data_IF_077860120925
#
_entry.id   IF_077860120925
#
_cell.length_a   1.000
_cell.length_b   1.000
_cell.length_c   1.000
_cell.angle_alpha   90.00
_cell.angle_beta   90.00
_cell.angle_gamma   90.00
#
_symmetry.space_group_name_H-M   'P 1'
#
loop_
_entity.id
_entity.type
_entity.pdbx_description
1 polymer ?
#
# COMPACT_ATOMS: atom_id res chain seq x y z
N UNK A 1 13.12 -6.29 12.98
CA UNK A 1 13.25 -6.83 11.49
C UNK A 1 13.81 -5.68 10.35
N UNK A 2 15.24 -5.86 9.94
CA UNK A 2 15.63 -5.34 8.81
C UNK A 2 15.17 -5.93 7.19
N UNK A 3 14.79 -4.98 6.18
CA UNK A 3 14.94 -5.81 4.90
C UNK A 3 15.57 -6.87 4.26
N UNK A 4 17.26 -6.43 5.27
CA UNK A 4 18.45 -7.60 4.83
C UNK A 4 18.12 -9.28 5.34
N UNK A 5 17.73 -9.17 6.49
CA UNK A 5 17.48 -10.36 6.78
C UNK A 5 16.18 -11.50 6.45
N UNK A 6 15.22 -10.38 6.10
CA UNK A 6 13.60 -10.95 5.08
C UNK A 6 14.58 -11.51 3.60
N UNK A 7 15.58 -10.91 3.24
CA UNK A 7 15.80 -10.94 1.64
C UNK A 7 16.81 -12.71 1.99
N UNK A 8 17.69 -12.67 3.38
CA UNK A 8 18.25 -14.17 3.31
C UNK A 8 18.03 -15.09 3.15
N UNK A 9 16.27 -15.38 4.02
CA UNK A 9 15.51 -16.27 4.18
C UNK A 9 15.03 -16.84 2.97
N UNK A 10 15.13 -15.89 2.02
CA UNK A 10 14.32 -15.79 0.56
C UNK A 10 15.72 -16.74 -0.77
N UNK A 11 16.53 -16.62 -0.06
CA UNK A 11 17.86 -16.97 -0.88
C UNK A 11 17.50 -18.66 -1.18
N UNK A 12 16.81 -19.49 -2.39
CA UNK A 12 16.77 -20.60 -2.84
C UNK A 12 18.14 -21.21 -2.85
N UNK A 13 18.31 -22.21 -2.10
CA UNK A 13 19.05 -23.57 -1.40
C UNK A 13 19.88 -24.04 -2.65
N UNK A 14 20.83 -23.58 -2.83
CA UNK A 14 22.14 -24.06 -3.99
C UNK A 14 21.96 -25.56 -4.05
N UNK A 15 21.19 -25.92 -4.74
CA UNK A 15 21.38 -27.57 -5.27
C UNK A 15 21.93 -27.23 -6.69
N UNK A 16 23.24 -28.04 -6.70
CA UNK A 16 23.96 -27.80 -7.75
C UNK A 16 23.83 -28.79 -8.91
N UNK A 17 22.97 -28.12 -9.77
CA UNK A 17 22.51 -28.36 -10.60
C UNK A 17 23.58 -27.54 -12.07
N UNK A 18 24.65 -28.15 -12.32
CA UNK A 18 25.07 -27.77 -13.42
C UNK A 18 24.66 -27.69 -15.09
N UNK A 19 23.97 -26.42 -15.34
CA UNK A 19 23.61 -26.59 -16.70
C UNK A 19 25.12 -26.66 -18.05
N UNK A 20 25.16 -27.88 -18.83
CA UNK A 20 25.79 -27.85 -19.58
C UNK A 20 25.68 -27.02 -21.12
N UNK A 21 24.99 -25.78 -20.97
CA UNK A 21 24.83 -24.85 -22.02
C UNK A 21 25.45 -23.09 -21.36
N UNK A 22 26.35 -22.46 -22.01
CA UNK A 22 27.10 -21.82 -21.34
C UNK A 22 26.11 -20.58 -21.13
N UNK A 23 24.92 -20.27 -20.87
CA UNK A 23 24.05 -19.31 -20.41
C UNK A 23 24.49 -19.16 -19.39
N UNK A 24 24.80 -17.56 -19.13
CA UNK A 24 24.67 -17.16 -17.76
C UNK A 24 23.50 -17.61 -16.68
N UNK A 25 23.54 -18.00 -15.27
CA UNK A 25 22.30 -18.58 -14.40
C UNK A 25 21.81 -17.11 -14.37
N UNK A 26 20.54 -17.71 -15.19
CA UNK A 26 19.48 -16.72 -14.72
C UNK A 26 19.29 -16.32 -13.09
N UNK A 27 19.22 -14.96 -12.41
CA UNK A 27 18.86 -15.25 -11.03
C UNK A 27 17.30 -15.83 -11.20
N UNK A 28 17.34 -16.84 -9.83
CA UNK A 28 15.81 -17.45 -9.56
C UNK A 28 14.47 -16.05 -9.78
N UNK A 29 13.54 -16.47 -10.73
CA UNK A 29 12.81 -15.45 -10.64
C UNK A 29 11.58 -15.65 -9.30
N UNK A 30 12.20 -14.61 -8.30
CA UNK A 30 11.04 -14.45 -7.49
C UNK A 30 9.84 -14.11 -7.54
N UNK A 31 8.78 -15.21 -7.19
CA UNK A 31 7.88 -14.74 -7.38
C UNK A 31 7.63 -13.14 -6.48
N UNK A 32 7.00 -12.30 -7.66
CA UNK A 32 6.46 -10.51 -6.88
C UNK A 32 5.60 -10.90 -5.87
N UNK A 33 4.43 -11.50 -5.82
CA UNK A 33 4.08 -12.15 -4.98
C UNK A 33 4.63 -11.98 -2.89
N UNK A 34 5.55 -12.28 -3.26
CA UNK A 34 6.32 -12.57 -2.25
C UNK A 34 7.08 -11.19 -1.81
N UNK A 35 6.96 -10.38 -2.65
CA UNK A 35 7.97 -8.87 -2.55
C UNK A 35 7.26 -8.14 -2.30
N UNK A 36 6.08 -8.13 -1.76
CA UNK A 36 4.79 -7.47 -0.81
C UNK A 36 3.94 -8.20 0.00
N UNK A 37 3.49 -7.00 1.37
CA UNK A 37 2.83 -8.03 2.35
C UNK A 37 2.75 -6.57 3.27
N UNK A 38 2.06 -7.37 4.38
CA UNK A 38 1.90 -6.79 5.29
C UNK A 38 2.34 -7.04 6.80
N UNK A 39 2.77 -6.18 7.69
CA UNK A 39 3.61 -6.75 8.84
C UNK A 39 2.70 -6.62 9.93
N UNK A 40 1.97 -8.03 10.38
CA UNK A 40 1.03 -8.43 11.50
C UNK A 40 1.86 -8.35 12.95
N UNK A 41 1.04 -8.43 13.66
CA UNK A 41 1.32 -8.35 15.49
C UNK A 41 2.28 -10.64 15.29
N UNK A 42 3.42 -10.04 15.79
CA UNK A 42 3.79 -11.12 15.83
C UNK A 42 5.36 -11.31 15.18
N UNK A 43 5.59 -10.21 13.86
CA UNK A 43 6.31 -10.30 13.30
C UNK A 43 7.44 -10.21 13.53
N UNK A 44 8.37 -9.97 15.23
CA UNK A 44 8.83 -9.38 15.83
C UNK A 44 9.63 -10.59 16.42
N UNK A 45 8.71 -11.65 16.76
CA UNK A 45 8.59 -12.59 17.21
C UNK A 45 8.44 -14.11 16.48
N UNK A 46 9.09 -13.97 15.26
CA UNK A 46 8.86 -15.28 14.32
C UNK A 46 8.87 -16.75 14.93
N UNK A 47 7.77 -17.49 14.97
CA UNK A 47 7.81 -18.76 14.90
C UNK A 47 8.49 -19.47 13.36
N UNK A 48 8.21 -20.74 13.57
CA UNK A 48 8.87 -21.84 12.66
C UNK A 48 7.31 -21.78 11.93
N UNK A 49 5.88 -22.07 12.04
CA UNK A 49 5.05 -21.72 11.67
C UNK A 49 3.93 -20.74 11.52
N UNK A 50 4.91 -19.31 11.86
CA UNK A 50 3.87 -18.19 11.84
C UNK A 50 5.37 -17.03 11.67
N UNK A 51 5.48 -16.51 10.75
CA UNK A 51 6.72 -15.28 10.54
C UNK A 51 6.13 -14.12 10.77
N UNK A 52 4.63 -13.90 11.14
CA UNK A 52 4.03 -12.79 11.33
C UNK A 52 4.01 -11.99 10.08
N UNK A 53 4.02 -12.42 9.03
CA UNK A 53 3.91 -11.55 7.40
C UNK A 53 3.20 -11.90 6.86
N UNK A 54 2.26 -11.55 6.36
CA UNK A 54 0.86 -11.52 5.35
C UNK A 54 1.58 -11.09 4.12
N UNK A 55 1.70 -11.89 3.05
CA UNK A 55 2.49 -11.76 1.63
C UNK A 55 1.01 -11.19 0.80
N UNK A 56 1.61 -10.79 -0.35
CA UNK A 56 0.74 -10.43 -1.52
C UNK A 56 0.04 -11.97 -1.87
N UNK A 57 0.87 -13.02 -1.98
CA UNK A 57 0.15 -14.26 -2.33
C UNK A 57 -0.54 -14.84 -1.04
N UNK A 58 -0.56 -14.96 0.13
CA UNK A 58 -1.21 -15.34 1.19
C UNK A 58 -2.55 -14.33 1.24
N UNK A 59 -2.44 -13.21 0.65
CA UNK A 59 -3.54 -12.32 0.60
C UNK A 59 -4.24 -12.76 -0.64
N UNK A 60 -4.17 -13.23 -1.83
CA UNK A 60 -4.99 -13.96 -2.71
C UNK A 60 -5.48 -14.67 -2.77
N UNK A 61 -5.06 -16.13 -1.67
CA UNK A 61 -5.71 -16.84 -1.55
C UNK A 61 -6.79 -16.91 -0.31
N UNK A 62 -7.03 -16.14 0.07
CA UNK A 62 -7.89 -15.39 1.10
C UNK A 62 -9.24 -15.29 0.27
N UNK A 63 -10.74 -15.82 1.23
CA UNK A 63 -11.99 -15.37 0.82
C UNK A 63 -12.44 -13.93 0.84
N UNK A 64 -12.18 -13.06 0.60
CA UNK A 64 -12.61 -11.25 0.35
C UNK A 64 -13.97 -11.24 -0.63
N UNK A 65 -14.67 -12.41 -0.72
CA UNK A 65 -15.75 -11.98 -1.24
C UNK A 65 -16.75 -11.23 -0.71
N UNK A 66 -16.80 -11.19 0.49
CA UNK A 66 -17.57 -9.88 1.31
C UNK A 66 -16.95 -8.86 1.61
N UNK A 67 -15.62 -8.75 1.10
CA UNK A 67 -15.39 -7.43 1.88
C UNK A 67 -15.81 -6.36 0.44
N UNK A 68 -16.40 -5.26 0.76
CA UNK A 68 -16.86 -4.07 -0.51
C UNK A 68 -15.74 -3.28 -0.63
N UNK A 69 -15.17 -2.74 0.65
CA UNK A 69 -13.79 -2.19 0.90
C UNK A 69 -12.66 -2.22 1.59
N UNK A 70 -11.62 -2.30 0.80
CA UNK A 70 -10.02 -2.38 1.72
C UNK A 70 -9.25 -0.87 1.60
N UNK A 71 -8.80 -0.69 2.62
CA UNK A 71 -7.83 0.42 2.69
C UNK A 71 -6.57 0.14 3.10
N UNK A 72 -6.07 0.55 2.46
CA UNK A 72 -4.66 0.16 2.43
C UNK A 72 -3.72 1.54 2.89
N UNK A 73 -3.68 1.91 3.59
CA UNK A 73 -2.86 3.40 4.30
C UNK A 73 -1.46 2.93 4.50
N UNK A 74 -0.42 2.08 4.27
CA UNK A 74 0.82 1.53 4.54
C UNK A 74 1.87 2.13 3.12
N UNK A 75 2.85 2.97 3.28
CA UNK A 75 3.43 3.61 2.41
C UNK A 75 4.55 2.74 2.72
N UNK A 76 4.87 1.80 2.52
CA UNK A 76 6.06 1.29 2.82
C UNK A 76 5.88 -0.29 2.64
N UNK A 77 4.77 -0.72 1.75
CA UNK A 77 4.35 -2.39 1.32
C UNK A 77 5.57 -3.09 0.93
N UNK A 78 6.43 -2.70 0.39
CA UNK A 78 7.57 -3.57 -0.16
C UNK A 78 8.40 -4.15 1.05
N UNK A 79 8.75 -5.21 0.69
CA UNK A 79 9.76 -6.17 1.50
C UNK A 79 11.28 -6.16 1.17
N UNK A 80 12.00 -4.85 0.03
CA UNK A 80 12.88 -4.77 -0.37
C UNK A 80 12.71 -3.70 -1.13
N UNK A 81 14.49 -3.67 -1.02
CA UNK A 81 14.96 -2.06 -1.96
C UNK A 81 14.61 -1.80 -3.53
N UNK A 82 14.12 -3.12 -4.15
CA UNK A 82 13.75 -2.82 -5.54
C UNK A 82 12.14 -2.74 -5.64
N UNK A 83 10.94 -2.61 -4.61
CA UNK A 83 9.59 -2.94 -4.55
C UNK A 83 9.43 -1.26 -4.84
N UNK A 84 9.77 -0.43 -5.64
CA UNK A 84 9.72 0.99 -6.01
C UNK A 84 8.54 1.24 -6.84
N UNK A 85 7.32 1.52 -5.87
CA UNK A 85 5.84 1.42 -6.59
C UNK A 85 5.00 0.06 -7.00
N UNK A 86 5.85 -1.40 -7.52
CA UNK A 86 5.34 -2.54 -7.66
C UNK A 86 5.11 -3.07 -6.03
N UNK A 87 5.18 -2.94 -5.33
CA UNK A 87 4.64 -3.70 -4.06
C UNK A 87 3.67 -2.83 -3.35
N UNK A 88 2.99 -1.94 -3.78
CA UNK A 88 1.87 -1.18 -3.72
C UNK A 88 0.93 -1.87 -4.64
N UNK A 89 0.98 -1.79 -5.82
CA UNK A 89 0.11 -2.68 -6.97
C UNK A 89 0.18 -4.50 -6.87
N UNK A 90 1.37 -4.98 -5.92
CA UNK A 90 1.39 -6.07 -5.54
C UNK A 90 -0.11 -6.53 -4.86
N UNK A 91 0.01 -5.71 -3.69
CA UNK A 91 -1.39 -5.76 -2.70
C UNK A 91 -2.40 -5.64 -3.13
N UNK A 92 -2.22 -4.69 -3.86
CA UNK A 92 -3.96 -4.19 -4.39
C UNK A 92 -4.53 -5.19 -5.20
N UNK A 93 -3.28 -5.64 -6.12
CA UNK A 93 -4.40 -6.74 -6.93
C UNK A 93 -4.40 -8.03 -6.20
N UNK A 94 -4.01 -8.15 -4.96
CA UNK A 94 -4.10 -9.45 -4.62
C UNK A 94 -5.06 -9.18 -3.62
N UNK A 95 -5.44 -8.56 -2.78
CA UNK A 95 -6.83 -8.00 -2.40
C UNK A 95 -8.20 -8.36 -3.68
N UNK A 96 -7.70 -7.72 -4.99
CA UNK A 96 -8.90 -7.70 -5.85
C UNK A 96 -9.09 -9.46 -6.37
N UNK A 97 -7.73 -10.24 -6.80
CA UNK A 97 -8.10 -11.80 -6.62
C UNK A 97 -8.75 -12.15 -5.52
N UNK A 98 -8.28 -12.02 -4.05
CA UNK A 98 -9.21 -12.39 -3.22
C UNK A 98 -10.72 -12.03 -3.03
N UNK A 99 -11.20 -11.29 -4.11
CA UNK A 99 -12.30 -10.55 -4.38
C UNK A 99 -13.10 -10.02 -3.67
N UNK A 100 -12.32 -9.07 -3.41
CA UNK A 100 -12.61 -7.56 -2.24
C UNK A 100 -13.05 -6.84 -3.48
N UNK A 101 -13.97 -5.92 -3.25
CA UNK A 101 -15.32 -5.17 -4.20
C UNK A 101 -14.09 -4.39 -5.22
N UNK A 102 -13.62 -3.01 -3.91
CA UNK A 102 -12.94 -1.76 -4.11
C UNK A 102 -11.58 -2.05 -3.41
N UNK A 103 -10.49 -1.56 -3.94
CA UNK A 103 -9.07 -0.91 -3.02
C UNK A 103 -9.04 -0.19 -3.07
N UNK A 104 -8.68 1.06 -2.08
CA UNK A 104 -8.02 2.12 -2.01
C UNK A 104 -6.42 2.07 -1.35
N UNK A 105 -5.74 2.48 -1.92
CA UNK A 105 -4.43 2.55 -1.87
C UNK A 105 -3.35 3.64 -2.09
N UNK A 106 -2.22 3.78 -0.82
CA UNK A 106 -1.54 5.16 -0.67
C UNK A 106 -0.41 4.96 -2.06
N UNK A 107 -0.01 5.79 -2.81
CA UNK A 107 1.11 5.52 -3.88
C UNK A 107 2.31 5.92 -2.93
N UNK A 108 2.08 7.17 -1.86
CA UNK A 108 3.69 6.95 -1.18
C UNK A 108 3.41 7.66 0.17
N UNK A 109 4.20 7.89 0.80
CA UNK A 109 4.12 8.42 2.24
C UNK A 109 3.65 9.75 2.29
N UNK A 110 2.37 9.93 3.04
CA UNK A 110 1.39 11.34 3.24
C UNK A 110 2.44 11.33 5.03
N UNK A 111 2.26 12.26 5.33
CA UNK A 111 2.35 12.84 7.14
C UNK A 111 0.88 12.02 7.71
N UNK A 112 1.19 11.56 8.66
CA UNK A 112 0.06 11.15 9.57
C UNK A 112 -1.18 11.97 9.50
N UNK A 113 -0.81 13.60 9.98
CA UNK A 113 -1.71 14.59 10.72
C UNK A 113 -2.84 14.73 8.97
N UNK A 114 -2.01 15.04 8.02
CA UNK A 114 -2.81 15.13 6.47
C UNK A 114 -3.69 13.42 6.47
N UNK A 115 -3.15 12.42 6.80
CA UNK A 115 -3.80 11.48 6.00
C UNK A 115 -5.05 11.18 7.37
N UNK A 116 -4.78 11.37 8.44
CA UNK A 116 -5.95 11.34 9.21
C UNK A 116 -6.90 12.32 8.73
N UNK A 117 -6.82 13.40 8.64
CA UNK A 117 -8.18 14.46 8.46
C UNK A 117 -8.52 14.20 7.10
N UNK A 118 -7.78 13.51 5.97
CA UNK A 118 -8.34 12.68 5.05
C UNK A 118 -9.22 12.03 4.64
N UNK A 119 -8.87 10.66 5.69
CA UNK A 119 -9.10 9.59 6.00
C UNK A 119 -10.36 9.79 6.81
N UNK A 120 -10.89 10.35 7.62
CA UNK A 120 -11.97 10.97 8.64
C UNK A 120 -12.84 12.11 7.61
N UNK A 121 -12.48 12.56 6.61
CA UNK A 121 -13.54 13.24 5.88
C UNK A 121 -14.23 12.37 4.62
N UNK A 122 -13.23 10.99 4.36
CA UNK A 122 -13.47 10.43 3.29
C UNK A 122 -14.16 9.37 3.99
N UNK A 123 -14.14 9.27 5.09
CA UNK A 123 -15.22 8.27 6.28
C UNK A 123 -16.85 8.94 6.84
N UNK A 124 -16.86 10.07 6.42
CA UNK A 124 -17.84 11.24 6.81
C UNK A 124 -18.85 10.82 5.32
N UNK A 125 -17.64 11.17 4.60
CA UNK A 125 -18.68 10.84 3.12
C UNK A 125 -19.48 9.45 3.03
N UNK A 126 -18.36 8.79 3.11
CA UNK A 126 -18.92 7.60 2.88
C UNK A 126 -20.46 6.99 3.95
N UNK A 127 -20.14 7.39 5.22
CA UNK A 127 -21.37 6.37 6.01
C UNK A 127 -22.24 7.82 6.63
N UNK A 128 -21.59 8.83 6.84
CA UNK A 128 -22.96 9.62 7.36
C UNK A 128 -23.61 10.38 6.17
N UNK A 129 -22.92 10.58 4.90
CA UNK A 129 -23.47 11.43 3.82
C UNK A 129 -23.88 10.61 3.03
N UNK A 130 -23.82 9.24 2.95
CA UNK A 130 -24.31 8.17 2.34
C UNK A 130 -23.53 8.41 0.53
N UNK A 131 -22.29 8.80 0.55
CA UNK A 131 -22.29 9.07 -0.24
C UNK A 131 -21.22 7.64 -1.32
N UNK A 132 -21.35 7.27 -2.81
CA UNK A 132 -20.53 6.45 -3.45
C UNK A 132 -18.90 6.52 -2.94
N UNK A 133 -17.98 5.67 -3.31
CA UNK A 133 -16.67 5.27 -2.64
C UNK A 133 -15.88 6.05 -3.56
N UNK A 134 -16.59 6.26 -4.80
CA UNK A 134 -15.05 7.17 -5.63
C UNK A 134 -15.61 8.80 -5.18
N UNK A 135 -17.32 8.91 -5.04
CA UNK A 135 -17.17 10.33 -4.61
C UNK A 135 -16.88 10.31 -3.66
N UNK A 136 -16.90 9.78 -2.58
CA UNK A 136 -16.30 10.20 -0.90
C UNK A 136 -14.78 10.55 -1.29
N UNK A 137 -14.04 9.57 -2.16
CA UNK A 137 -12.45 9.97 -2.31
C UNK A 137 -12.62 10.97 -2.72
N UNK A 138 -13.35 11.60 -4.03
CA UNK A 138 -12.58 12.55 -5.00
C UNK A 138 -12.89 13.81 -4.42
N UNK A 139 -14.64 13.90 -3.68
CA UNK A 139 -14.79 15.19 -2.74
C UNK A 139 -13.85 15.57 -1.31
N UNK A 140 -13.61 14.18 -0.61
CA UNK A 140 -12.27 14.51 0.08
C UNK A 140 -10.97 15.35 -0.40
N UNK A 141 -10.77 14.65 -1.43
CA UNK A 141 -9.18 15.15 -2.38
C UNK A 141 -9.50 17.13 -2.73
N UNK A 142 -10.73 16.85 -3.53
CA UNK A 142 -11.18 18.13 -3.76
C UNK A 142 -11.29 19.11 -2.34
N UNK A 143 -11.62 18.73 -1.45
CA UNK A 143 -11.83 19.61 -0.31
C UNK A 143 -9.96 19.74 0.46
N UNK A 144 -9.45 18.30 -0.02
CA UNK A 144 -8.03 18.96 0.74
C UNK A 144 -7.12 19.77 -0.04
N UNK A 145 -7.30 19.88 -1.74
CA UNK A 145 -6.77 20.54 -2.49
C UNK A 145 -7.00 22.23 -1.86
N UNK A 146 -8.55 22.38 -1.68
CA UNK A 146 -9.04 23.48 -1.35
C UNK A 146 -8.58 24.36 0.10
N UNK A 147 -8.60 23.27 1.06
CA UNK A 147 -9.01 23.46 2.23
C UNK A 147 -7.83 23.35 3.22
N UNK A 148 -6.99 22.71 2.45
CA UNK A 148 -5.71 21.53 3.38
C UNK A 148 -4.80 22.90 3.76
N UNK A 149 -4.30 23.86 3.23
CA UNK A 149 -3.22 25.12 3.58
C UNK A 149 -4.37 25.89 4.74
N UNK A 150 -5.41 26.44 4.90
CA UNK A 150 -6.25 26.92 5.68
C UNK A 150 -6.38 26.71 6.88
N UNK A 151 -6.21 24.82 6.55
CA UNK A 151 -6.58 24.28 7.75
C UNK A 151 -5.09 23.62 8.64
N UNK A 152 -4.13 24.39 8.57
CA UNK A 152 -2.91 23.93 8.56
C UNK A 152 -2.54 22.31 8.43
N UNK A 153 -3.47 21.51 7.02
CA UNK A 153 -2.95 20.67 7.12
C UNK A 153 -1.56 20.13 6.00
N UNK A 154 -1.23 21.25 5.73
CA UNK A 154 0.11 21.24 4.76
C UNK A 154 0.88 22.04 5.95
N UNK A 155 1.95 21.52 5.94
CA UNK A 155 3.30 22.15 6.79
C UNK A 155 3.88 23.10 5.42
N UNK A 156 4.43 24.64 6.16
CA UNK A 156 4.71 25.66 5.22
C UNK A 156 5.86 25.94 5.99
N UNK A 157 6.91 26.39 5.82
CA UNK A 157 8.20 26.21 6.34
C UNK A 157 8.14 28.05 6.96
N UNK A 158 8.61 28.27 8.45
CA UNK A 158 9.02 29.55 8.29
C UNK A 158 9.58 30.49 7.37
N UNK A 159 8.89 31.44 6.76
CA UNK A 159 9.66 32.65 5.96
C UNK A 159 8.96 32.13 4.42
N UNK A 160 8.71 30.94 4.24
CA UNK A 160 7.85 30.48 3.00
C UNK A 160 6.25 31.40 2.60
N UNK A 161 6.02 31.97 1.30
CA UNK A 161 4.86 32.41 1.03
C UNK A 161 3.76 31.56 0.97
N UNK A 162 2.51 30.93 1.60
CA UNK A 162 1.93 30.19 2.22
C UNK A 162 0.88 30.06 0.82
N UNK A 163 0.89 28.31 0.13
CA UNK A 163 0.58 28.08 -1.24
C UNK A 163 -0.88 28.70 -1.14
N UNK A 164 -1.52 29.41 -2.32
CA UNK A 164 -3.04 29.26 -2.34
C UNK A 164 -4.00 27.83 -2.01
N UNK A 165 -3.04 26.80 -2.87
CA UNK A 165 -3.86 25.11 -2.56
C UNK A 165 -2.86 24.74 -1.68
N UNK A 166 -3.44 23.02 -1.65
CA UNK A 166 -2.57 22.40 -1.37
C UNK A 166 -1.81 21.41 -2.05
N UNK A 167 -0.57 21.51 -1.69
CA UNK A 167 0.21 20.74 -3.11
C UNK A 167 -0.40 19.19 -2.69
N UNK A 168 -0.23 18.54 -4.12
CA UNK A 168 -0.48 17.05 -4.68
C UNK A 168 0.12 16.29 -3.49
N UNK A 169 0.95 16.49 -3.02
CA UNK A 169 1.63 15.51 -2.13
C UNK A 169 0.94 15.20 -1.06
N UNK A 170 -0.04 15.67 -1.04
CA UNK A 170 -0.80 16.02 0.37
C UNK A 170 -2.18 15.10 0.55
N UNK A 171 -3.18 15.28 -1.00
CA UNK A 171 -4.05 14.93 -1.56
C UNK A 171 -4.62 13.60 -2.58
N UNK A 172 -3.52 13.63 -3.43
CA UNK A 172 -3.23 12.68 -4.40
C UNK A 172 -3.04 11.24 -4.34
N UNK A 173 -2.26 11.34 -3.30
CA UNK A 173 -1.53 9.85 -2.47
C UNK A 173 -2.69 8.50 -2.77
N UNK A 174 -3.79 9.08 -2.65
CA UNK A 174 -4.64 8.29 -2.91
C UNK A 174 -5.00 7.64 -4.06
N UNK A 175 -5.21 6.39 -4.05
CA UNK A 175 -6.03 5.83 -5.61
C UNK A 175 -7.29 4.98 -5.07
N UNK A 176 -8.06 4.56 -5.71
CA UNK A 176 -9.30 3.79 -6.15
C UNK A 176 -9.07 3.13 -6.65
N UNK A 177 -9.31 1.47 -6.92
CA UNK A 177 -9.18 0.78 -7.94
C UNK A 177 -10.55 -0.42 -7.93
N UNK A 178 -10.63 -1.10 -8.38
CA UNK A 178 -11.76 -2.02 -8.64
C UNK A 178 -13.57 -1.37 -8.60
N UNK A 179 -14.42 -2.13 -8.39
CA UNK A 179 -15.93 -1.32 -8.64
C UNK A 179 -15.72 0.24 -7.58
N UNK A 180 -16.14 0.92 -8.37
CA UNK A 180 -16.85 2.42 -7.80
C UNK A 180 -17.38 2.81 -7.74
N UNK A 181 -18.94 2.01 -8.03
CA UNK A 181 -19.98 2.18 -7.93
C UNK A 181 -20.64 1.97 -6.29
#
# INVERSE_FOLDING_TARGET
>A
FSPKELTAKLKPKDDGLRSASGEAPRAPAINPGLMSGIVCAGANRPTDDNDGVLTALDIAELDLSKVELAVLSACETGLGETAGGEGVFGLQRAFQLAGARTTITSLWKVSDGATQKLMTRFYENLFRRNMGTLESLRETQLWMLKEGVTRGMVRVDEGEEKPRRSPPFYWAAFSLAGDWR
#
